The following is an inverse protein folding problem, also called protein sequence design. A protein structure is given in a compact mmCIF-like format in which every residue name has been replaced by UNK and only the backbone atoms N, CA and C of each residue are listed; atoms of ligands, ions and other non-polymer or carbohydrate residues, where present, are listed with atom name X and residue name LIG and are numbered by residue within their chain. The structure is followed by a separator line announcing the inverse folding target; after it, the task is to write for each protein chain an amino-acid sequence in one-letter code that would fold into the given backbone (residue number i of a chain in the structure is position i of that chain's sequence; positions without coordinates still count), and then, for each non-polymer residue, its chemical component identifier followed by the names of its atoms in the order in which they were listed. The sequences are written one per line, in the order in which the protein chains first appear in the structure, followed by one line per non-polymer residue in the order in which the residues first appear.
data_IF_781822456018
#
_entry.id   IF_781822456018
#
_cell.length_a   1.000
_cell.length_b   1.000
_cell.length_c   1.000
_cell.angle_alpha   90.00
_cell.angle_beta   90.00
_cell.angle_gamma   90.00
#
_symmetry.space_group_name_H-M   'P 1'
#
loop_
_entity.id
_entity.type
_entity.pdbx_description
1 polymer ?
#
# COMPACT_ATOMS: atom_id res chain seq x y z
N UNK A 1 29.92 -14.29 -17.31
CA UNK A 1 30.35 -14.13 -16.04
C UNK A 1 28.75 -13.61 -15.58
N UNK A 2 27.83 -14.66 -15.94
CA UNK A 2 26.32 -13.96 -14.49
C UNK A 2 26.78 -14.49 -13.22
N UNK A 3 26.39 -12.99 -12.99
CA UNK A 3 26.49 -13.42 -11.18
C UNK A 3 24.84 -14.09 -11.24
N UNK A 4 24.97 -14.73 -10.59
CA UNK A 4 23.38 -15.87 -10.18
C UNK A 4 23.34 -14.40 -8.98
N UNK A 5 22.05 -13.75 -9.61
CA UNK A 5 21.11 -13.20 -9.05
C UNK A 5 20.31 -14.16 -7.89
N UNK A 6 21.27 -14.64 -6.59
CA UNK A 6 20.28 -15.01 -5.83
C UNK A 6 18.58 -14.50 -5.58
N UNK A 7 17.60 -14.61 -6.09
CA UNK A 7 16.45 -14.28 -5.57
C UNK A 7 16.44 -14.69 -4.11
N UNK A 8 16.13 -13.95 -2.99
CA UNK A 8 15.69 -13.91 -1.87
C UNK A 8 14.69 -15.03 -1.81
N UNK A 9 14.97 -15.89 -1.33
CA UNK A 9 13.82 -17.33 -0.58
C UNK A 9 13.10 -16.65 0.13
N UNK A 10 11.94 -16.24 -0.49
CA UNK A 10 10.75 -15.13 0.36
C UNK A 10 10.19 -16.17 1.60
N UNK A 11 10.58 -18.34 0.71
CA UNK A 11 9.67 -19.27 1.58
C UNK A 11 10.45 -18.88 3.34
N UNK A 12 11.32 -18.35 3.43
CA UNK A 12 12.33 -18.43 4.64
C UNK A 12 11.76 -16.86 5.33
N UNK A 13 10.67 -17.13 5.81
CA UNK A 13 9.59 -15.76 6.61
C UNK A 13 10.28 -15.18 7.90
N UNK A 14 11.13 -16.28 8.53
CA UNK A 14 12.21 -15.66 9.66
C UNK A 14 13.11 -14.47 9.57
N UNK A 15 13.25 -14.56 7.86
CA UNK A 15 14.20 -13.26 7.60
C UNK A 15 13.54 -11.89 7.04
N UNK A 16 12.46 -12.15 7.49
CA UNK A 16 11.43 -10.32 7.12
C UNK A 16 10.51 -10.04 8.96
N UNK A 17 10.75 -9.09 9.05
CA UNK A 17 10.12 -8.49 9.90
C UNK A 17 8.87 -8.00 9.79
N UNK A 18 8.46 -7.14 8.88
CA UNK A 18 7.03 -6.73 8.75
C UNK A 18 5.92 -7.64 7.44
N UNK A 19 6.63 -8.77 7.36
CA UNK A 19 5.81 -9.78 6.71
C UNK A 19 5.95 -11.27 7.47
N UNK A 20 4.70 -12.07 7.86
CA UNK A 20 4.90 -13.78 7.87
C UNK A 20 4.26 -14.16 6.40
N UNK A 21 5.28 -15.04 5.87
CA UNK A 21 4.92 -15.62 4.81
C UNK A 21 4.11 -17.08 4.60
N UNK A 22 3.68 -17.62 4.26
CA UNK A 22 3.20 -18.75 3.99
C UNK A 22 2.67 -19.22 2.31
N UNK A 23 3.02 -20.38 1.88
CA UNK A 23 2.80 -21.02 0.83
C UNK A 23 1.73 -22.13 1.06
N UNK A 24 0.97 -22.99 0.68
CA UNK A 24 0.15 -23.63 0.70
C UNK A 24 -0.85 -23.69 -0.63
N UNK A 25 -1.38 -24.57 -1.19
CA UNK A 25 -2.55 -25.10 -2.19
C UNK A 25 -1.91 -24.38 -3.52
N UNK A 26 -1.22 -24.31 -3.82
CA UNK A 26 -0.76 -22.77 -4.74
C UNK A 26 -0.92 -21.15 -4.05
N UNK A 27 -1.25 -21.10 -3.07
CA UNK A 27 -1.56 -19.75 -2.52
C UNK A 27 -0.60 -19.11 -1.97
N UNK A 28 0.12 -18.16 -1.70
CA UNK A 28 0.87 -17.36 -0.97
C UNK A 28 -0.05 -16.26 -0.11
N UNK A 29 0.26 -16.01 1.09
CA UNK A 29 -0.33 -15.47 2.00
C UNK A 29 0.56 -14.68 2.94
N UNK A 30 0.22 -13.55 2.62
CA UNK A 30 1.04 -12.44 3.18
C UNK A 30 0.42 -11.94 4.41
N UNK A 31 1.13 -12.06 5.66
CA UNK A 31 0.53 -11.40 6.67
C UNK A 31 1.60 -9.94 7.16
N UNK A 32 0.80 -8.87 6.95
CA UNK A 32 1.23 -7.88 7.63
C UNK A 32 1.56 -7.72 9.52
N UNK A 33 3.24 -8.26 9.56
CA UNK A 33 3.40 -7.75 11.18
C UNK A 33 3.80 -6.91 11.67
N UNK A 34 4.18 -6.04 10.77
CA UNK A 34 4.81 -4.83 10.97
C UNK A 34 5.34 -3.98 12.51
N UNK A 35 6.70 -3.84 12.70
CA UNK A 35 6.94 -3.67 13.94
C UNK A 35 6.14 -2.42 14.26
N UNK A 36 5.52 -1.59 14.17
CA UNK A 36 4.54 -0.79 14.35
C UNK A 36 3.42 -1.28 14.45
N UNK A 37 2.86 -0.30 15.57
CA UNK A 37 1.03 0.01 16.12
C UNK A 37 0.30 -0.68 15.12
N UNK A 38 -0.18 -1.50 14.66
CA UNK A 38 -1.49 -1.65 13.52
C UNK A 38 -1.10 -1.86 12.37
N UNK A 39 0.31 -2.38 12.16
CA UNK A 39 1.10 -2.63 11.05
C UNK A 39 1.16 -1.74 10.24
N UNK A 40 2.57 -0.44 11.10
CA UNK A 40 2.72 0.66 10.28
C UNK A 40 3.71 0.27 9.50
N UNK A 41 4.28 1.06 8.34
CA UNK A 41 4.80 0.97 7.24
C UNK A 41 6.28 1.76 7.59
N UNK A 42 6.85 0.64 7.97
CA UNK A 42 8.38 1.11 8.40
C UNK A 42 9.55 0.83 7.49
N UNK A 43 10.67 1.00 7.70
CA UNK A 43 11.75 0.71 7.30
C UNK A 43 11.99 -0.67 6.26
N UNK A 44 11.22 -1.83 7.56
CA UNK A 44 11.73 -2.73 6.75
C UNK A 44 10.45 -3.05 5.93
N UNK A 45 9.14 -2.91 6.02
CA UNK A 45 7.55 -2.67 5.10
C UNK A 45 8.52 -2.54 3.78
N UNK A 46 9.14 -1.03 3.84
CA UNK A 46 9.29 -0.58 2.10
C UNK A 46 10.75 -1.53 1.78
N UNK A 47 11.63 -1.95 2.30
CA UNK A 47 12.69 -2.63 1.44
C UNK A 47 12.29 -4.14 1.66
N UNK A 48 11.57 -4.91 2.22
CA UNK A 48 10.54 -6.36 1.94
C UNK A 48 10.20 -6.68 1.00
N UNK A 49 9.05 -5.59 0.73
CA UNK A 49 7.85 -5.56 0.02
C UNK A 49 8.14 -5.98 -1.79
N UNK A 50 9.20 -5.48 -2.60
CA UNK A 50 10.04 -5.42 -3.84
C UNK A 50 10.30 -7.32 -3.84
N UNK A 51 11.28 -7.43 -2.96
CA UNK A 51 11.83 -9.26 -3.34
C UNK A 51 10.69 -9.91 -2.63
N UNK A 52 9.76 -10.02 -2.02
CA UNK A 52 8.93 -10.83 -1.99
C UNK A 52 7.90 -10.78 -2.98
N UNK A 53 7.82 -9.95 -3.30
CA UNK A 53 6.44 -9.79 -4.97
C UNK A 53 7.40 -10.31 -5.90
N UNK A 54 8.51 -9.72 -6.28
CA UNK A 54 9.16 -10.53 -7.65
C UNK A 54 9.78 -11.97 -7.08
N UNK A 55 9.69 -12.82 -5.73
CA UNK A 55 9.63 -14.08 -5.21
C UNK A 55 8.38 -14.50 -5.99
N UNK A 56 7.42 -14.02 -5.37
CA UNK A 56 5.85 -14.91 -5.84
C UNK A 56 6.02 -14.74 -7.40
N UNK A 57 6.15 -13.93 -8.38
CA UNK A 57 5.97 -13.58 -9.74
C UNK A 57 6.89 -14.69 -10.51
N UNK A 58 8.27 -15.29 -9.23
CA UNK A 58 8.75 -15.96 -10.79
C UNK A 58 9.03 -17.31 -10.35
N UNK A 59 7.75 -17.61 -9.04
CA UNK A 59 7.74 -18.96 -8.82
C UNK A 59 6.42 -19.66 -9.34
N UNK A 60 6.81 -20.67 -10.15
CA UNK A 60 5.87 -21.36 -10.83
C UNK A 60 4.97 -22.20 -9.87
N UNK A 61 5.04 -21.98 -8.45
CA UNK A 61 4.14 -22.88 -7.62
C UNK A 61 3.31 -22.07 -6.76
N UNK A 62 3.62 -20.58 -6.99
CA UNK A 62 2.64 -19.54 -6.38
C UNK A 62 1.60 -19.22 -7.38
N UNK A 63 0.39 -19.26 -7.89
CA UNK A 63 -1.05 -19.13 -8.74
C UNK A 63 -1.57 -17.80 -7.99
N UNK A 64 -1.78 -17.42 -6.71
CA UNK A 64 -2.60 -16.51 -6.27
C UNK A 64 -1.74 -15.98 -5.00
N UNK A 65 -2.23 -14.89 -5.11
CA UNK A 65 -1.61 -13.82 -3.21
C UNK A 65 -2.53 -13.79 -2.69
N UNK A 66 -2.80 -13.69 -1.28
CA UNK A 66 -3.92 -12.81 -0.08
C UNK A 66 -2.62 -12.48 0.60
N UNK A 67 -3.64 -10.99 0.98
CA UNK A 67 -2.59 -9.94 1.88
C UNK A 67 -3.70 -9.56 2.83
N UNK A 68 -3.34 -9.85 4.27
CA UNK A 68 -4.09 -9.93 5.49
C UNK A 68 -3.10 -8.48 6.42
N UNK A 69 -3.77 -8.06 7.78
CA UNK A 69 -3.15 -7.25 8.72
C UNK A 69 -3.27 -8.55 9.68
N UNK A 70 -2.08 -9.25 10.66
CA UNK A 70 -2.03 -9.32 11.61
C UNK A 70 -3.09 -8.26 12.80
N UNK A 71 -4.04 -8.92 13.96
CA UNK A 71 -3.91 -8.61 14.76
C UNK A 71 -5.94 -8.03 14.22
N UNK A 72 -5.87 -6.76 15.16
CA UNK A 72 -6.90 -5.83 14.85
C UNK A 72 -6.97 -4.99 12.96
N UNK A 73 -6.01 -5.03 12.93
CA UNK A 73 -6.13 -3.92 12.09
C UNK A 73 -5.52 -4.10 10.54
N UNK A 74 -5.54 -4.14 9.91
CA UNK A 74 -4.84 -3.80 8.35
C UNK A 74 -3.92 -3.48 8.50
N UNK A 75 -3.77 -1.75 8.58
CA UNK A 75 -2.43 -1.01 8.06
C UNK A 75 -2.85 0.59 8.59
N UNK A 76 -2.23 1.03 9.48
CA UNK A 76 -1.88 2.41 10.04
C UNK A 76 -1.22 3.06 8.58
N UNK A 77 -0.51 2.54 7.53
CA UNK A 77 0.02 3.11 6.65
C UNK A 77 1.43 3.53 7.39
N UNK A 78 1.96 4.69 6.91
CA UNK A 78 3.29 5.04 6.99
C UNK A 78 3.52 5.15 8.83
N UNK A 79 4.87 4.75 8.91
CA UNK A 79 5.39 4.51 10.62
C UNK A 79 6.02 6.26 10.50
N UNK A 80 5.89 7.32 10.68
CA UNK A 80 6.11 8.24 10.65
C UNK A 80 7.11 8.33 11.88
N UNK A 81 6.98 8.15 12.94
CA UNK A 81 8.06 7.70 14.26
C UNK A 81 9.09 7.35 13.33
N UNK A 82 9.13 6.19 12.87
CA UNK A 82 10.27 5.52 12.31
C UNK A 82 10.94 6.53 11.08
N UNK A 83 10.30 6.81 9.98
CA UNK A 83 10.59 6.99 9.22
C UNK A 83 11.05 9.10 9.40
N UNK A 84 11.08 9.07 10.60
CA UNK A 84 10.76 10.72 10.72
C UNK A 84 12.69 11.16 10.73
N UNK A 85 13.73 10.07 10.36
CA UNK A 85 15.12 10.74 10.25
C UNK A 85 15.14 10.97 8.90
N UNK A 86 14.42 10.26 8.32
CA UNK A 86 14.12 10.66 6.24
C UNK A 86 13.63 11.82 5.78
N UNK A 87 13.18 12.39 6.85
CA UNK A 87 12.25 13.79 6.14
C UNK A 87 13.24 14.89 7.10
N UNK A 88 13.82 14.62 7.88
CA UNK A 88 14.75 15.55 8.37
C UNK A 88 15.76 16.68 7.48
N UNK A 89 16.45 15.89 6.39
CA UNK A 89 17.29 16.55 5.23
C UNK A 89 16.80 17.52 4.48
N UNK A 90 15.16 17.56 4.21
CA UNK A 90 14.38 17.72 3.49
C UNK A 90 13.60 18.99 4.61
N UNK A 91 13.67 18.81 5.80
CA UNK A 91 12.95 20.09 6.45
C UNK A 91 13.52 20.99 6.70
N UNK A 92 15.01 20.80 6.51
CA UNK A 92 15.94 22.21 7.13
C UNK A 92 15.79 23.05 6.36
N UNK A 93 15.68 24.44 6.72
CA UNK A 93 15.35 25.51 6.39
C UNK A 93 16.15 26.24 5.15
N UNK A 94 17.35 25.73 5.40
CA UNK A 94 18.25 25.79 4.02
C UNK A 94 18.47 24.30 2.86
N UNK A 95 17.08 23.52 3.47
CA UNK A 95 17.35 22.26 2.59
C UNK A 95 17.35 22.89 0.56
N UNK A 96 18.50 22.33 -0.27
CA UNK A 96 18.63 22.76 -1.47
C UNK A 96 18.06 21.48 -2.35
N UNK A 97 18.60 21.61 -3.30
CA UNK A 97 18.35 20.61 -4.46
C UNK A 97 18.74 18.40 -3.63
N UNK A 98 20.29 18.72 -3.15
CA UNK A 98 20.91 17.57 -2.80
C UNK A 98 19.77 16.39 -2.08
N UNK A 99 19.38 16.70 -0.81
CA UNK A 99 18.44 16.53 -0.17
C UNK A 99 17.40 16.44 -0.69
N UNK A 100 16.26 17.11 -1.44
CA UNK A 100 15.13 16.80 -2.35
C UNK A 100 15.66 15.67 -2.93
N UNK A 101 16.54 15.94 -3.59
CA UNK A 101 16.85 14.70 -4.89
C UNK A 101 16.35 13.27 -4.25
N UNK A 102 17.78 12.99 -2.72
CA UNK A 102 18.16 12.00 -1.90
C UNK A 102 16.13 11.60 -1.85
N UNK A 103 15.48 12.81 -1.26
CA UNK A 103 14.07 12.34 -0.66
C UNK A 103 13.02 12.20 -1.94
N UNK A 104 13.27 12.37 -3.31
CA UNK A 104 12.26 11.97 -4.36
C UNK A 104 12.94 10.52 -4.91
N UNK A 105 14.43 10.64 -5.07
CA UNK A 105 14.55 9.01 -4.75
C UNK A 105 13.94 8.17 -4.00
N UNK A 106 14.14 8.69 -2.81
CA UNK A 106 13.35 7.38 -1.48
C UNK A 106 12.03 7.36 -1.65
N UNK A 107 10.99 8.53 -2.11
CA UNK A 107 9.82 8.45 -2.73
C UNK A 107 9.33 7.52 -3.88
N UNK A 108 10.27 7.53 -4.67
CA UNK A 108 10.51 6.37 -6.09
C UNK A 108 10.83 4.60 -5.45
N UNK A 109 11.78 4.52 -4.82
CA UNK A 109 12.00 3.47 -3.69
C UNK A 109 10.66 2.62 -3.03
N UNK A 110 9.74 3.60 -2.16
CA UNK A 110 8.69 3.38 -1.77
C UNK A 110 7.38 2.88 -2.64
N UNK A 111 7.74 3.99 -3.80
CA UNK A 111 6.50 3.61 -5.03
C UNK A 111 6.89 2.30 -5.69
N UNK A 112 8.01 1.86 -5.63
CA UNK A 112 8.29 0.68 -6.18
C UNK A 112 7.62 -0.74 -5.55
N UNK A 113 7.79 -0.43 -3.96
CA UNK A 113 7.00 -1.37 -3.03
C UNK A 113 5.72 -1.85 -3.55
N UNK A 114 4.75 -1.06 -3.42
CA UNK A 114 3.34 -0.79 -3.87
C UNK A 114 3.28 -1.13 -5.25
N UNK A 115 4.24 -0.96 -6.14
CA UNK A 115 4.07 -1.24 -7.99
C UNK A 115 4.15 -2.73 -7.92
N UNK A 116 4.99 -3.27 -6.83
CA UNK A 116 5.38 -4.47 -7.08
C UNK A 116 3.99 -5.28 -6.46
N UNK A 117 3.00 -4.94 -5.72
CA UNK A 117 2.18 -5.79 -5.62
C UNK A 117 1.23 -5.71 -7.16
N UNK A 118 1.26 -4.39 -7.43
CA UNK A 118 0.41 -4.14 -8.49
C UNK A 118 0.89 -4.76 -9.89
N UNK A 119 2.07 -4.90 -9.75
CA UNK A 119 3.24 -5.42 -11.48
C UNK A 119 2.92 -7.13 -11.43
N UNK A 120 2.86 -7.54 -10.07
CA UNK A 120 2.70 -9.29 -9.96
C UNK A 120 2.13 -9.41 -10.92
N UNK A 121 2.25 -11.03 -11.34
CA UNK A 121 1.17 -11.44 -12.48
C UNK A 121 0.87 -12.60 -12.09
N UNK A 122 0.54 -12.93 -10.36
CA UNK A 122 -0.53 -13.57 -9.71
C UNK A 122 -1.14 -12.43 -8.91
N UNK A 123 -2.25 -12.83 -9.05
CA UNK A 123 -3.42 -12.25 -8.70
C UNK A 123 -3.21 -11.72 -7.05
N UNK A 124 -3.67 -10.81 -6.95
CA UNK A 124 -3.30 -10.52 -5.61
C UNK A 124 -5.21 -9.72 -4.76
N UNK A 125 -5.32 -11.14 -3.67
CA UNK A 125 -6.76 -10.58 -2.95
C UNK A 125 -6.28 -10.08 -1.47
N UNK A 126 -7.10 -9.17 -0.95
CA UNK A 126 -6.38 -8.30 0.04
C UNK A 126 -7.75 -8.77 0.83
N UNK A 127 -7.31 -9.33 2.04
CA UNK A 127 -8.21 -9.54 3.54
C UNK A 127 -8.30 -7.75 4.44
N UNK A 128 -9.16 -7.45 4.30
CA UNK A 128 -9.27 -6.04 5.04
C UNK A 128 -9.75 -5.72 6.18
N UNK A 129 -9.35 -6.08 7.71
CA UNK A 129 -10.07 -5.78 9.11
C UNK A 129 -9.45 -4.28 9.49
N UNK A 130 -10.55 -3.94 10.65
CA UNK A 130 -10.39 -2.54 11.63
C UNK A 130 -9.69 -1.61 10.59
N UNK A 131 -8.77 -0.90 11.05
CA UNK A 131 -8.27 0.48 10.14
C UNK A 131 -7.18 -0.18 8.90
N UNK A 132 -7.63 0.41 8.17
CA UNK A 132 -6.86 0.64 6.78
C UNK A 132 -6.45 2.29 6.34
N UNK A 133 -5.15 2.30 6.61
CA UNK A 133 -5.21 4.26 6.32
C UNK A 133 -3.85 4.73 5.81
N UNK A 134 -3.94 5.82 4.69
CA UNK A 134 -3.01 6.28 4.13
C UNK A 134 -2.44 5.12 3.33
N UNK A 135 -1.24 4.78 3.45
CA UNK A 135 -0.29 3.82 2.72
C UNK A 135 -0.66 2.06 2.99
N UNK A 136 -1.70 1.94 3.98
CA UNK A 136 -2.39 1.09 3.86
C UNK A 136 -3.67 1.36 2.70
N UNK A 137 -4.37 2.49 2.31
CA UNK A 137 -5.12 2.50 0.73
C UNK A 137 -4.12 2.31 0.20
N UNK A 138 -2.82 3.16 0.02
CA UNK A 138 -2.32 2.76 -1.22
C UNK A 138 -1.90 1.48 -1.68
N UNK A 139 -1.50 0.32 -1.07
CA UNK A 139 -1.32 -1.09 -0.97
C UNK A 139 -2.80 -1.84 -1.34
N UNK A 140 -3.70 -1.73 -0.68
CA UNK A 140 -5.26 -2.23 -0.93
C UNK A 140 -5.54 -1.98 -2.61
N UNK A 141 -5.28 -0.72 -3.29
CA UNK A 141 -5.55 -0.36 -4.60
C UNK A 141 -4.33 -1.05 -5.75
N UNK A 142 -3.05 -1.37 -4.97
CA UNK A 142 -2.78 -2.37 -5.65
C UNK A 142 -2.85 -3.46 -5.85
N UNK A 143 -3.94 -4.16 -4.94
CA UNK A 143 -4.45 -5.35 -4.89
C UNK A 143 -5.52 -5.33 -5.99
N UNK A 144 -5.71 -6.65 -6.92
CA UNK A 144 -7.02 -6.91 -8.11
C UNK A 144 -7.78 -6.99 -6.94
N UNK A 145 -7.91 -7.49 -6.29
CA UNK A 145 -9.58 -7.65 -5.74
C UNK A 145 -9.33 -7.22 -3.76
N UNK A 146 -10.51 -7.02 -3.47
CA UNK A 146 -10.26 -6.59 -2.10
C UNK A 146 -11.91 -6.87 -1.29
N UNK A 147 -11.85 -7.37 -0.01
CA UNK A 147 -12.70 -8.39 0.54
C UNK A 147 -12.31 -7.12 2.21
N UNK A 148 -13.41 -7.26 2.73
CA UNK A 148 -13.34 -6.41 3.90
C UNK A 148 -14.08 -7.34 5.10
N UNK A 149 -13.80 -6.71 6.52
CA UNK A 149 -14.69 -7.38 7.76
C UNK A 149 -16.11 -5.92 7.90
N UNK A 150 -16.98 -6.31 8.78
CA UNK A 150 -17.66 -5.10 8.79
C UNK A 150 -17.51 -3.91 9.58
N UNK A 151 -16.15 -4.40 10.43
CA UNK A 151 -15.58 -3.87 11.13
C UNK A 151 -14.71 -2.68 10.64
N UNK A 152 -14.05 -2.74 9.70
CA UNK A 152 -13.32 -2.17 8.62
C UNK A 152 -13.46 -0.61 8.35
N UNK A 153 -12.50 0.09 8.44
CA UNK A 153 -12.43 1.76 8.00
C UNK A 153 -11.83 1.77 7.42
N UNK A 154 -12.00 3.08 6.41
CA UNK A 154 -11.02 3.28 5.15
C UNK A 154 -10.58 4.90 5.36
N UNK A 155 -9.49 5.31 5.34
CA UNK A 155 -9.22 6.60 4.93
C UNK A 155 -8.13 7.21 4.41
N UNK A 156 -8.24 7.96 3.37
CA UNK A 156 -7.02 8.68 2.78
C UNK A 156 -6.75 9.91 3.19
N UNK A 157 -5.86 9.76 4.40
CA UNK A 157 -5.63 10.69 5.49
C UNK A 157 -4.56 11.62 5.01
N UNK A 158 -3.76 11.19 4.38
CA UNK A 158 -2.48 11.80 4.18
C UNK A 158 -2.36 13.28 4.18
N UNK A 159 -3.72 14.11 3.90
CA UNK A 159 -4.16 15.21 3.62
C UNK A 159 -3.57 15.90 5.09
N UNK A 160 -4.57 15.75 6.31
CA UNK A 160 -4.74 15.36 7.66
C UNK A 160 -3.24 15.78 8.11
N UNK A 161 -2.36 15.84 7.41
CA UNK A 161 -0.81 15.52 7.94
C UNK A 161 -0.01 16.44 6.80
N UNK A 162 -0.07 16.69 5.79
CA UNK A 162 0.19 18.03 5.08
C UNK A 162 0.91 16.87 4.15
N UNK A 163 0.43 15.81 3.59
CA UNK A 163 0.87 15.37 2.66
C UNK A 163 -0.02 14.86 1.82
N UNK A 164 0.85 15.02 0.50
CA UNK A 164 -0.28 14.45 -1.04
C UNK A 164 0.15 12.95 -0.91
N UNK A 165 -0.95 12.07 -0.79
CA UNK A 165 -0.88 11.13 -1.24
C UNK A 165 -0.04 10.47 -2.46
N UNK A 166 0.98 9.45 -2.26
CA UNK A 166 2.44 9.33 -3.07
C UNK A 166 2.81 8.20 -3.62
N UNK A 167 2.00 7.35 -2.83
CA UNK A 167 2.26 5.24 -3.38
C UNK A 167 1.62 4.95 -3.78
N UNK A 168 0.35 5.77 -4.17
CA UNK A 168 -0.55 5.21 -5.77
C UNK A 168 -2.11 5.95 -5.60
N UNK A 169 -2.72 5.40 -4.40
CA UNK A 169 -3.91 5.94 -4.16
C UNK A 169 -4.52 7.09 -4.90
N UNK A 170 -4.16 7.88 -5.50
CA UNK A 170 -4.77 9.16 -5.92
C UNK A 170 -4.56 8.70 -7.48
N UNK A 171 -3.30 7.27 -8.02
CA UNK A 171 -3.69 7.28 -9.15
C UNK A 171 -4.99 6.61 -10.02
N UNK A 172 -5.12 5.15 -8.85
CA UNK A 172 -6.01 4.31 -8.91
C UNK A 172 -6.99 4.21 -8.57
N UNK A 173 -6.92 5.46 -6.74
CA UNK A 173 -8.68 5.03 -6.84
C UNK A 173 -9.72 5.74 -7.89
N UNK A 174 -9.52 6.76 -8.68
CA UNK A 174 -9.96 7.27 -9.80
C UNK A 174 -10.86 5.95 -10.79
N UNK A 175 -10.15 5.19 -10.69
CA UNK A 175 -10.60 3.93 -11.68
C UNK A 175 -11.33 2.60 -10.94
N UNK A 176 -11.17 2.83 -9.78
CA UNK A 176 -12.07 1.78 -8.75
C UNK A 176 -13.27 2.62 -7.96
N UNK A 177 -13.43 3.97 -7.63
CA UNK A 177 -14.44 4.35 -7.22
C UNK A 177 -14.86 5.50 -7.70
N UNK A 178 -14.33 5.74 -8.82
CA UNK A 178 -14.78 7.55 -9.62
C UNK A 178 -14.02 8.04 -9.05
N UNK A 179 -14.02 9.22 -9.62
CA UNK A 179 -13.63 11.06 -9.75
C UNK A 179 -13.66 11.87 -8.67
N UNK A 180 -15.33 11.53 -8.27
CA UNK A 180 -15.83 12.11 -7.40
C UNK A 180 -15.58 11.47 -5.91
N UNK A 181 -15.73 10.14 -5.70
CA UNK A 181 -15.77 9.54 -4.60
C UNK A 181 -14.01 9.49 -3.96
N UNK A 182 -13.13 9.90 -5.27
CA UNK A 182 -11.59 10.29 -5.04
C UNK A 182 -11.52 11.24 -4.17
N UNK A 183 -11.99 12.23 -4.99
CA UNK A 183 -11.94 13.40 -4.37
C UNK A 183 -12.65 13.97 -2.89
N UNK A 184 -13.42 13.25 -2.98
CA UNK A 184 -13.93 13.07 -1.07
C UNK A 184 -13.21 12.81 -0.27
N UNK A 185 -12.79 11.57 -0.61
CA UNK A 185 -11.93 10.77 0.25
C UNK A 185 -10.45 11.73 0.61
N UNK A 186 -9.79 11.98 -0.54
CA UNK A 186 -8.25 12.60 -0.65
C UNK A 186 -8.64 13.81 -0.23
N UNK A 187 -9.82 14.87 -0.30
CA UNK A 187 -9.77 16.31 0.05
C UNK A 187 -10.05 16.15 1.36
N UNK A 188 -10.38 15.43 1.84
CA UNK A 188 -11.33 15.52 3.20
C UNK A 188 -10.41 15.11 4.30
N UNK A 189 -10.12 13.75 3.94
CA UNK A 189 -9.33 13.00 4.77
C UNK A 189 -10.00 11.97 5.68
N UNK A 190 -11.61 12.11 5.92
CA UNK A 190 -12.61 11.97 5.92
C UNK A 190 -12.54 9.66 5.88
N UNK A 191 -13.11 9.40 7.47
CA UNK A 191 -13.11 8.08 7.60
C UNK A 191 -14.60 7.56 6.73
N UNK A 192 -14.22 6.59 6.25
CA UNK A 192 -15.53 5.40 5.78
C UNK A 192 -15.41 4.11 6.44
N UNK A 193 -16.66 3.83 6.59
CA UNK A 193 -16.74 2.11 6.89
C UNK A 193 -16.80 1.27 5.70
N UNK A 194 -16.85 -0.08 6.04
CA UNK A 194 -17.30 -1.00 5.07
C UNK A 194 -18.23 -0.81 4.31
N UNK A 195 -19.57 -0.89 4.82
CA UNK A 195 -20.42 -0.27 4.13
C UNK A 195 -20.80 0.53 2.89
N UNK A 196 -19.80 1.62 3.52
CA UNK A 196 -19.64 3.11 2.38
C UNK A 196 -18.70 2.60 1.26
N UNK A 197 -17.67 1.75 1.91
CA UNK A 197 -16.44 1.28 0.95
C UNK A 197 -17.11 0.35 0.08
N UNK A 198 -17.97 -0.92 0.50
CA UNK A 198 -18.79 -1.30 -0.83
C UNK A 198 -19.42 -0.92 -1.92
N UNK A 199 -20.27 0.25 -1.31
CA UNK A 199 -21.36 0.88 -2.18
C UNK A 199 -20.78 1.57 -2.62
N UNK A 200 -19.32 2.20 -2.70
CA UNK A 200 -18.36 3.06 -3.90
C UNK A 200 -18.30 2.31 -4.59
N UNK A 201 -18.03 0.78 -4.73
CA UNK A 201 -16.66 -0.25 -5.03
C UNK A 201 -15.65 -0.33 -4.74
N UNK A 202 -14.92 0.40 -3.33
CA UNK A 202 -13.69 0.32 -3.13
C UNK A 202 -13.33 -0.98 -2.28
N UNK A 203 -14.54 -1.64 -1.97
CA UNK A 203 -14.23 -3.09 -1.91
C UNK A 203 -15.61 -3.97 -2.57
N UNK A 204 -14.53 -5.46 -3.35
CA UNK A 204 -16.06 -5.84 -3.78
C UNK A 204 -16.81 -6.32 -2.69
N UNK A 205 -16.66 -7.01 -1.79
CA UNK A 205 -17.05 -7.40 -0.76
C UNK A 205 -17.11 -7.36 1.10
N UNK A 206 -18.35 -7.18 1.12
CA UNK A 206 -17.93 -7.45 2.92
C UNK A 206 -18.39 -8.44 3.91
N UNK A 207 -17.73 -8.88 4.62
CA UNK A 207 -18.47 -10.42 5.52
C UNK A 207 -18.29 -9.94 7.22
N UNK A 208 -19.16 -10.48 8.03
CA UNK A 208 -18.91 -10.38 9.33
C UNK A 208 -17.99 -9.67 10.29
N UNK A 209 -17.09 -10.36 10.05
CA UNK A 209 -15.77 -10.33 10.66
C UNK A 209 -14.56 -10.46 10.20
N UNK A 210 -13.17 -10.34 10.88
CA UNK A 210 -12.00 -10.44 10.21
C UNK A 210 -11.66 -12.34 9.78
N UNK A 211 -12.57 -13.10 10.19
CA UNK A 211 -11.86 -14.58 10.20
C UNK A 211 -12.85 -14.51 9.20
N UNK A 212 -14.25 -14.18 8.80
CA UNK A 212 -14.94 -14.25 7.34
C UNK A 212 -13.77 -13.82 6.36
N UNK A 213 -13.78 -12.29 6.41
CA UNK A 213 -13.29 -11.76 5.69
C UNK A 213 -12.04 -12.60 4.42
N UNK A 214 -11.47 -13.21 5.77
CA UNK A 214 -9.60 -14.04 5.37
C UNK A 214 -9.88 -15.02 4.99
N UNK A 215 -10.97 -15.57 5.38
CA UNK A 215 -11.41 -17.32 4.69
C UNK A 215 -12.47 -16.63 3.30
N UNK A 216 -12.66 -15.78 3.08
CA UNK A 216 -13.31 -15.07 1.69
C UNK A 216 -12.31 -15.08 0.61
N UNK A 217 -11.19 -14.35 1.45
CA UNK A 217 -10.26 -13.73 0.84
C UNK A 217 -9.05 -15.59 -0.08
N UNK A 218 -9.23 -16.24 1.01
CA UNK A 218 -8.50 -17.56 0.79
C UNK A 218 -9.46 -18.13 -0.29
N UNK A 219 -10.40 -17.76 -0.30
CA UNK A 219 -11.70 -18.96 -1.34
C UNK A 219 -11.20 -18.84 -2.50
N UNK A 220 -11.08 -16.71 -2.95
CA UNK A 220 -11.04 -16.33 -3.89
C UNK A 220 -10.07 -16.60 -4.34
N UNK A 221 -8.66 -16.81 -3.43
CA UNK A 221 -7.58 -16.96 -4.13
C UNK A 221 -7.56 -18.39 -4.27
N UNK A 222 -7.63 -19.07 -3.63
CA UNK A 222 -7.96 -20.65 -4.43
C UNK A 222 -8.25 -21.17 -5.57
N UNK A 223 -9.65 -20.45 -5.76
CA UNK A 223 -10.97 -20.53 -7.02
C UNK A 223 -9.78 -20.10 -8.41
N UNK A 224 -9.21 -19.09 -7.83
CA UNK A 224 -8.18 -18.43 -8.85
C UNK A 224 -6.75 -19.48 -9.34
N UNK A 225 -6.32 -19.75 -8.43
CA UNK A 225 -5.47 -20.74 -7.95
C UNK A 225 -5.13 -21.78 -9.04
N UNK A 226 -6.94 -22.59 -8.62
CA UNK A 226 -7.50 -23.85 -9.84
C UNK A 226 -7.63 -24.15 -10.98
N UNK A 227 -7.42 -22.24 -11.62
CA UNK A 227 -7.47 -22.30 -12.99
C UNK A 227 -6.23 -22.28 -13.57
N UNK A 228 -6.23 -22.50 -15.11
CA UNK A 228 -5.16 -22.28 -16.10
C UNK A 228 -4.01 -21.02 -15.49
N UNK A 229 -2.66 -21.47 -15.27
CA UNK A 229 -2.38 -20.07 -14.94
C UNK A 229 -1.74 -19.19 -15.87
N UNK A 230 -1.19 -19.66 -16.97
CA UNK A 230 -0.92 -18.68 -18.12
C UNK A 230 -2.22 -18.21 -18.72
N UNK A 231 -3.31 -18.41 -18.61
CA UNK A 231 -4.74 -18.06 -19.25
C UNK A 231 -5.03 -16.89 -17.85
N UNK A 232 -5.15 -17.22 -16.58
CA UNK A 232 -4.92 -16.15 -15.29
C UNK A 232 -3.90 -15.21 -15.73
N UNK A 233 -2.20 -14.98 -16.08
CA UNK A 233 -1.59 -14.41 -16.00
C UNK A 233 -2.05 -13.28 -17.78
N UNK A 234 -2.85 -14.41 -18.62
CA UNK A 234 -2.40 -13.60 -19.67
C UNK A 234 -4.05 -12.17 -19.29
N UNK A 235 -5.12 -12.99 -18.71
CA UNK A 235 -6.07 -11.64 -18.24
C UNK A 235 -5.86 -10.56 -17.44
N UNK A 236 -4.68 -10.79 -16.68
CA UNK A 236 -4.39 -10.20 -16.24
C UNK A 236 -3.31 -8.88 -17.03
N UNK A 237 -2.58 -9.68 -17.68
CA UNK A 237 -1.88 -8.83 -18.82
C UNK A 237 -2.63 -7.81 -19.24
N UNK A 238 -3.60 -8.24 -20.01
CA UNK A 238 -4.42 -7.25 -20.83
C UNK A 238 -5.96 -6.47 -19.88
N UNK A 239 -6.02 -6.67 -18.94
CA UNK A 239 -6.64 -5.52 -18.00
C UNK A 239 -5.60 -4.75 -17.33
N UNK A 240 -4.36 -5.06 -17.39
CA UNK A 240 -3.52 -3.45 -16.87
C UNK A 240 -2.57 -3.02 -18.52
N UNK A 241 -2.74 -3.73 -19.18
CA UNK A 241 -2.45 -2.95 -20.63
C UNK A 241 -2.82 -1.38 -20.91
N UNK A 242 -4.27 -1.29 -20.49
CA UNK A 242 -4.95 0.02 -20.19
C UNK A 242 -4.73 0.84 -19.09
N UNK A 243 -4.04 0.52 -18.09
CA UNK A 243 -3.69 0.91 -16.57
C UNK A 243 -2.70 1.39 -17.05
N UNK A 244 -1.56 1.39 -17.53
CA UNK A 244 -0.24 1.06 -16.97
C UNK A 244 0.43 2.85 -16.99
N UNK A 245 0.37 3.32 -18.44
CA UNK A 245 0.48 4.50 -18.59
C UNK A 245 -0.14 5.77 -18.05
N UNK A 246 -1.01 5.72 -17.61
CA UNK A 246 -1.83 6.99 -17.02
C UNK A 246 -1.02 6.54 -15.17
N UNK A 247 -1.15 5.82 -14.54
CA UNK A 247 -0.56 5.47 -13.53
C UNK A 247 1.07 5.75 -13.40
N UNK A 248 1.63 5.34 -14.44
CA UNK A 248 3.21 6.17 -14.36
C UNK A 248 3.36 7.22 -14.03
N UNK A 249 2.87 7.86 -15.01
CA UNK A 249 2.71 9.47 -15.48
C UNK A 249 2.20 10.34 -14.04
N UNK A 250 1.07 9.73 -13.18
CA UNK A 250 0.72 10.03 -12.05
C UNK A 250 1.74 10.01 -10.71
N UNK A 251 2.28 8.77 -10.43
CA UNK A 251 3.45 8.74 -9.89
C UNK A 251 4.37 9.33 -10.04
N UNK A 252 5.03 10.06 -11.22
CA UNK A 252 6.42 10.73 -11.28
C UNK A 252 5.99 12.25 -11.01
N UNK A 253 4.38 12.79 -11.11
CA UNK A 253 4.04 13.80 -10.98
C UNK A 253 4.02 13.85 -9.52
N UNK A 254 3.38 13.50 -8.83
CA UNK A 254 3.46 13.38 -7.70
C UNK A 254 4.60 13.18 -6.43
N UNK A 255 5.76 12.37 -7.13
CA UNK A 255 7.34 12.50 -6.31
C UNK A 255 7.83 13.82 -6.77
N UNK A 256 7.76 14.55 -7.28
CA UNK A 256 8.24 15.68 -7.66
C UNK A 256 7.81 16.85 -7.20
N UNK A 257 5.92 16.64 -6.89
CA UNK A 257 5.44 17.80 -6.53
C UNK A 257 6.15 17.68 -4.72
N UNK A 258 5.77 16.49 -4.25
CA UNK A 258 6.40 16.36 -3.02
C UNK A 258 7.84 16.31 -2.79
N UNK A 259 8.98 16.39 -3.79
CA UNK A 259 9.97 17.20 -3.55
C UNK A 259 9.97 17.91 -3.51
N UNK A 260 9.23 19.04 -4.18
CA UNK A 260 9.53 20.28 -4.24
C UNK A 260 8.69 21.10 -3.06
N UNK A 261 7.63 20.66 -2.57
CA UNK A 261 6.12 21.16 -1.83
C UNK A 261 6.21 20.49 -0.41
N UNK A 262 7.00 19.55 0.06
CA UNK A 262 6.43 18.88 1.42
C UNK A 262 7.16 19.46 2.30
N UNK A 263 8.56 20.12 1.95
CA UNK A 263 9.42 20.96 2.87
C UNK A 263 8.24 22.29 3.45
N UNK A 264 7.53 21.83 4.25
CA UNK A 264 6.88 23.36 4.51
C UNK A 264 6.36 23.27 6.22
N UNK A 265 6.13 24.36 6.36
CA UNK A 265 5.92 24.34 8.00
C UNK A 265 4.47 24.14 8.38
N UNK A 266 3.77 23.48 7.41
CA UNK A 266 2.57 22.98 7.62
C UNK A 266 2.79 21.34 8.16
N UNK A 267 3.99 20.86 7.20
CA UNK A 267 4.25 19.28 7.77
C UNK A 267 4.95 19.59 9.49
N UNK A 268 6.13 20.18 9.74
CA UNK A 268 6.26 20.58 10.98
C UNK A 268 5.66 20.63 11.95
N UNK A 269 4.57 21.61 11.60
CA UNK A 269 3.33 21.47 12.33
C UNK A 269 2.22 20.44 12.71
N UNK A 270 2.31 19.60 11.48
CA UNK A 270 1.82 18.10 11.43
C UNK A 270 2.37 17.02 12.40
N UNK A 271 3.50 17.08 12.25
CA UNK A 271 4.89 16.50 13.22
C UNK A 271 4.64 16.49 14.17
N UNK A 272 4.52 17.65 14.52
CA UNK A 272 4.26 18.33 16.09
C UNK A 272 2.90 17.84 16.55
N UNK A 273 2.24 18.20 16.37
CA UNK A 273 0.85 17.62 16.54
C UNK A 273 0.21 16.46 17.03
N UNK A 274 1.32 15.68 16.01
CA UNK A 274 1.17 13.77 15.95
C UNK A 274 1.77 13.56 17.83
N UNK A 275 3.06 13.79 17.63
CA UNK A 275 3.99 13.82 19.14
C UNK A 275 2.88 14.38 19.98
N UNK A 276 2.45 15.32 20.25
CA UNK A 276 2.19 16.06 21.51
C UNK A 276 0.27 15.62 21.51
N UNK A 277 -0.41 14.85 20.35
CA UNK A 277 -1.79 14.29 20.26
C UNK A 277 -2.33 15.33 20.63
N UNK A 278 -2.20 16.78 19.80
CA UNK A 278 -3.03 18.37 19.47
C UNK A 278 -3.48 17.83 18.17
N UNK A 279 -4.76 18.55 17.93
CA UNK A 279 -5.02 19.33 16.56
C UNK A 279 -4.09 19.95 15.68
N UNK A 280 -3.60 19.89 14.25
CA UNK A 280 -2.58 20.62 14.12
C UNK A 280 -3.44 22.28 13.32
N UNK A 281 -2.70 22.76 13.29
CA UNK A 281 -3.07 24.55 13.11
C UNK A 281 -2.04 25.28 12.03
N UNK A 282 -2.66 24.81 10.87
CA UNK A 282 -1.94 24.62 9.51
C UNK A 282 -2.22 26.30 8.70
N UNK A 283 -0.89 27.04 8.17
CA UNK A 283 -1.51 28.38 7.35
C UNK A 283 -0.68 28.09 6.42
N UNK A 284 -0.72 27.35 5.33
CA UNK A 284 0.01 27.10 3.90
C UNK A 284 1.45 27.65 3.81
N UNK A 285 2.15 27.52 4.55
CA UNK A 285 3.56 28.19 4.27
C UNK A 285 4.46 26.64 4.57
#
# INVERSE_FOLDING_TARGET
VSEDVTTPDYRNSDQYRAFDITVADHVAEVTLIGPGKGNAMGPDFWSELVPIFEGFDADPDVRAVVIAGSGKHFSYGLDLPAMSGDFGPVLAPDAKAGPRTTFHTMIKRMQAGINAVADCRKPVVAAISGWCIGGGVDLITAADIRVASADAKFSVREVRVAIVADMGSLARLPRIIGDGHTRELALTGKDIDAARAERIGLVNDVHDDQEAALAAARATAADIAANPPLVVQGVMDVLDHSRRSAVDDSLRYVAAWNSAFLPSNDLGEAMAAVFEKRKPEFKGE
#
